data_IF_341690854752
#
_entry.id   IF_341690854752
#
_cell.length_a   1.000
_cell.length_b   1.000
_cell.length_c   1.000
_cell.angle_alpha   90.00
_cell.angle_beta   90.00
_cell.angle_gamma   90.00
#
_symmetry.space_group_name_H-M   'P 1'
#
loop_
_entity.id
_entity.type
_entity.pdbx_description
1 polymer ?
#
# COMPACT_ATOMS: atom_id res chain seq x y z
N UNK A 1 15.09 12.53 5.29
CA UNK A 1 16.19 11.93 4.45
C UNK A 1 15.54 12.39 2.68
N UNK A 2 16.11 12.97 1.74
CA UNK A 2 15.45 13.25 0.61
C UNK A 2 16.21 12.83 -0.89
N UNK A 3 15.46 12.28 -1.42
CA UNK A 3 16.33 10.71 -2.34
C UNK A 3 15.16 11.59 -3.65
N UNK A 4 16.60 11.94 -4.60
CA UNK A 4 16.06 12.94 -5.90
C UNK A 4 16.94 12.04 -6.84
N UNK A 5 15.21 11.51 -7.67
CA UNK A 5 15.59 11.03 -8.93
C UNK A 5 15.88 11.52 -10.36
N UNK A 6 17.40 11.15 -10.73
CA UNK A 6 18.24 11.58 -11.81
C UNK A 6 18.90 10.17 -12.12
N UNK A 7 18.77 9.98 -13.70
CA UNK A 7 20.03 9.09 -14.53
C UNK A 7 21.28 9.57 -14.29
N UNK A 8 21.54 10.65 -14.07
CA UNK A 8 23.19 10.99 -14.49
C UNK A 8 23.49 12.27 -13.09
N UNK A 9 22.80 12.13 -11.90
CA UNK A 9 23.00 12.66 -10.60
C UNK A 9 23.08 14.15 -10.60
N UNK A 10 22.79 14.44 -11.70
CA UNK A 10 22.27 16.37 -11.83
C UNK A 10 20.31 16.58 -11.38
N UNK A 11 20.16 17.49 -10.92
CA UNK A 11 19.14 17.88 -10.11
C UNK A 11 17.68 18.36 -11.43
N UNK A 12 16.68 17.24 -11.32
CA UNK A 12 15.58 17.56 -12.28
C UNK A 12 14.61 18.48 -11.53
N UNK A 13 15.07 18.99 -10.90
CA UNK A 13 13.71 19.75 -10.17
C UNK A 13 12.53 19.16 -9.37
N UNK A 14 12.71 18.00 -9.21
CA UNK A 14 11.33 17.33 -8.37
C UNK A 14 12.23 16.51 -7.30
N UNK A 15 11.57 16.99 -5.75
CA UNK A 15 12.19 16.52 -4.76
C UNK A 15 11.05 15.82 -3.90
N UNK A 16 11.63 14.48 -3.55
CA UNK A 16 10.66 13.65 -2.37
C UNK A 16 10.56 13.85 -0.94
N UNK A 17 9.93 14.67 -0.43
CA UNK A 17 10.07 14.87 1.36
C UNK A 17 9.13 13.47 1.89
N UNK A 18 9.79 13.19 2.73
CA UNK A 18 9.29 12.56 3.74
C UNK A 18 8.34 13.26 4.50
N UNK A 19 6.75 13.83 4.54
CA UNK A 19 6.06 14.82 5.39
C UNK A 19 6.26 14.91 7.21
N UNK A 20 6.40 15.71 7.87
CA UNK A 20 6.76 15.69 9.51
C UNK A 20 6.02 15.12 10.27
N UNK A 21 4.97 14.57 9.62
CA UNK A 21 4.06 13.90 10.65
C UNK A 21 4.18 12.54 10.74
N UNK A 22 4.81 12.02 9.47
CA UNK A 22 4.83 10.44 9.14
C UNK A 22 7.15 10.31 10.24
N UNK A 23 7.27 11.99 9.91
CA UNK A 23 8.48 11.68 10.76
C UNK A 23 8.14 11.60 12.35
N UNK A 24 7.51 12.11 13.06
CA UNK A 24 7.01 12.61 14.18
C UNK A 24 6.70 11.22 15.05
N UNK A 25 5.60 10.68 14.11
CA UNK A 25 5.09 9.08 14.89
C UNK A 25 6.16 8.54 14.71
N UNK A 26 7.17 8.29 13.72
CA UNK A 26 8.65 7.18 13.45
C UNK A 26 9.20 7.41 14.79
N UNK A 27 9.40 8.90 15.07
CA UNK A 27 10.36 9.12 16.35
C UNK A 27 9.60 8.58 17.24
N UNK A 28 8.66 9.12 17.77
CA UNK A 28 7.63 8.65 19.13
C UNK A 28 7.53 7.24 18.81
N UNK A 29 7.42 6.18 18.45
CA UNK A 29 7.56 4.89 18.11
C UNK A 29 8.99 4.05 18.42
N UNK A 30 10.01 4.96 18.04
CA UNK A 30 11.44 4.41 18.46
C UNK A 30 11.99 5.20 19.67
N UNK A 31 11.53 5.85 20.38
CA UNK A 31 11.90 7.03 21.95
C UNK A 31 11.09 5.46 22.69
N UNK A 32 9.67 5.57 22.75
CA UNK A 32 9.20 4.25 23.14
C UNK A 32 10.31 2.68 23.42
N UNK A 33 9.78 2.46 21.98
CA UNK A 33 10.40 0.81 22.24
C UNK A 33 11.56 0.30 20.93
N UNK A 34 12.20 1.26 21.09
CA UNK A 34 13.43 1.31 20.07
C UNK A 34 13.44 0.48 18.27
N UNK A 35 11.51 0.40 18.52
CA UNK A 35 11.30 -0.49 16.73
C UNK A 35 10.04 0.53 16.46
N UNK A 36 9.75 0.52 15.13
CA UNK A 36 8.28 0.51 14.30
C UNK A 36 7.96 -0.73 14.77
N UNK A 37 6.58 -0.84 15.03
CA UNK A 37 5.70 -2.05 14.72
C UNK A 37 5.03 -1.98 13.53
N UNK A 38 5.19 -2.03 11.88
CA UNK A 38 4.18 -1.70 11.48
C UNK A 38 3.37 -3.04 11.41
N UNK A 39 1.88 -2.98 11.05
CA UNK A 39 1.45 -4.00 10.69
C UNK A 39 1.46 -4.66 9.66
N UNK A 40 1.40 -6.10 9.80
CA UNK A 40 1.53 -6.92 8.59
C UNK A 40 0.29 -7.68 8.15
N UNK A 41 -0.51 -7.45 7.11
CA UNK A 41 -1.77 -8.57 6.48
C UNK A 41 -1.62 -9.05 5.97
N UNK A 42 -0.19 -9.55 4.80
CA UNK A 42 0.03 -10.61 4.33
C UNK A 42 -0.66 -10.66 3.35
N UNK A 43 -1.11 -9.53 2.31
CA UNK A 43 -1.65 -9.55 1.17
C UNK A 43 -0.64 -9.06 0.40
N UNK A 44 -0.57 -9.09 -1.34
CA UNK A 44 -0.15 -8.60 -2.28
C UNK A 44 -1.28 -8.46 -2.69
N UNK A 45 -1.78 -7.26 -2.99
CA UNK A 45 -2.65 -6.31 -3.89
C UNK A 45 -1.73 -5.85 -4.88
N UNK A 46 -2.43 -5.03 -6.11
CA UNK A 46 -2.81 -4.70 -7.38
C UNK A 46 -3.83 -4.02 -7.49
N UNK A 47 -3.58 -2.40 -7.99
CA UNK A 47 -4.16 -1.62 -8.80
C UNK A 47 -5.50 -2.76 -9.58
N UNK A 48 -6.88 -2.23 -9.67
CA UNK A 48 -7.54 -2.84 -10.72
C UNK A 48 -7.25 -2.48 -12.39
N UNK A 49 -7.24 -3.24 -12.94
CA UNK A 49 -6.85 -2.66 -14.26
C UNK A 49 -7.89 -2.40 -15.13
N UNK A 50 -8.31 -1.54 -16.48
CA UNK A 50 -9.32 -1.42 -17.30
C UNK A 50 -9.89 -2.92 -17.41
N UNK A 51 -8.87 -3.91 -18.27
CA UNK A 51 -9.12 -5.18 -18.23
C UNK A 51 -10.46 -5.58 -17.65
N UNK A 52 -9.59 -5.97 -16.82
CA UNK A 52 -10.13 -6.76 -15.68
C UNK A 52 -11.79 -5.88 -15.46
N UNK A 53 -11.74 -4.72 -14.85
CA UNK A 53 -12.66 -4.22 -14.61
C UNK A 53 -13.82 -4.09 -15.69
N UNK A 54 -13.39 -4.39 -16.97
CA UNK A 54 -14.76 -4.60 -17.94
C UNK A 54 -14.51 -5.79 -18.25
N UNK A 55 -13.90 -7.30 -17.57
CA UNK A 55 -14.16 -8.18 -17.82
C UNK A 55 -15.75 -8.42 -16.61
N UNK A 56 -15.45 -7.86 -15.56
CA UNK A 56 -16.41 -8.02 -14.03
C UNK A 56 -17.20 -6.83 -14.84
N UNK A 57 -17.73 -6.09 -15.90
CA UNK A 57 -18.56 -5.52 -15.94
C UNK A 57 -18.71 -3.95 -15.26
N UNK A 58 -17.29 -3.48 -14.57
CA UNK A 58 -17.94 -2.28 -13.89
C UNK A 58 -17.58 -1.30 -14.91
N UNK A 59 -18.13 0.02 -14.58
CA UNK A 59 -17.77 1.27 -15.63
C UNK A 59 -16.55 2.19 -14.70
N UNK A 60 -15.38 1.65 -14.19
CA UNK A 60 -14.44 2.17 -14.06
C UNK A 60 -13.63 1.06 -12.93
N UNK A 61 -12.52 0.98 -12.99
CA UNK A 61 -11.31 0.18 -12.70
C UNK A 61 -11.46 0.86 -11.06
N UNK A 62 -11.87 0.45 -10.40
CA UNK A 62 -12.10 0.75 -8.68
C UNK A 62 -11.56 -0.46 -8.38
N UNK A 63 -10.91 0.20 -6.82
CA UNK A 63 -10.67 -0.72 -5.57
C UNK A 63 -8.74 -1.58 -6.33
N UNK A 64 -8.76 -2.66 -5.27
CA UNK A 64 -7.63 -3.35 -5.31
C UNK A 64 -7.91 -4.94 -5.53
N UNK A 65 -7.18 -5.82 -6.29
CA UNK A 65 -7.20 -6.73 -6.78
C UNK A 65 -6.07 -7.81 -5.64
N UNK A 66 -6.47 -8.80 -5.12
CA UNK A 66 -5.74 -9.23 -4.48
C UNK A 66 -4.89 -10.42 -4.94
N UNK A 67 -3.71 -10.91 -4.84
CA UNK A 67 -2.89 -11.42 -6.24
C UNK A 67 -2.53 -12.54 -5.30
N UNK A 68 -2.33 -12.18 -3.93
CA UNK A 68 -2.14 -13.64 -3.32
C UNK A 68 -2.23 -13.20 -1.85
N UNK A 69 -2.25 -14.06 -1.30
CA UNK A 69 -2.36 -14.30 0.83
C UNK A 69 -1.34 -14.84 0.64
N UNK A 70 -0.56 -14.54 1.77
CA UNK A 70 0.51 -15.48 2.50
C UNK A 70 -0.23 -16.48 3.55
N UNK A 71 0.72 -17.50 3.37
CA UNK A 71 0.00 -18.91 4.30
C UNK A 71 0.58 -18.27 6.26
N UNK A 72 -0.58 -18.36 7.06
CA UNK A 72 -0.46 -18.04 8.43
C UNK A 72 -0.42 -16.67 8.33
N UNK A 73 -0.90 -15.94 7.43
CA UNK A 73 -0.94 -14.60 7.82
C UNK A 73 -2.27 -14.24 8.18
N UNK A 74 -2.43 -12.98 9.06
CA UNK A 74 -3.85 -12.64 9.33
C UNK A 74 -5.23 -12.49 8.54
N UNK A 75 -4.36 -12.07 6.83
CA UNK A 75 -5.06 -11.95 6.26
C UNK A 75 -5.67 -13.56 5.75
N UNK A 76 -5.04 -14.44 5.81
CA UNK A 76 -5.56 -15.65 5.46
C UNK A 76 -6.55 -16.16 6.49
N UNK A 77 -6.29 -15.95 7.75
CA UNK A 77 -6.84 -15.97 8.93
C UNK A 77 -8.51 -15.24 9.32
N UNK A 78 -8.46 -14.52 8.18
CA UNK A 78 -9.64 -13.11 7.56
C UNK A 78 -10.87 -13.68 7.18
N UNK A 79 -9.49 -15.25 6.31
CA UNK A 79 -10.78 -15.69 5.04
C UNK A 79 -10.35 -14.71 3.60
N UNK A 80 -9.82 -14.63 3.65
CA UNK A 80 -9.54 -13.03 2.38
C UNK A 80 -8.58 -14.53 1.55
N UNK A 81 -9.08 -14.37 -0.07
CA UNK A 81 -8.49 -15.79 -1.11
C UNK A 81 -7.80 -14.54 -2.21
N UNK A 82 -7.10 -14.90 -2.81
CA UNK A 82 -6.63 -14.64 -4.21
C UNK A 82 -7.85 -14.44 -4.72
N UNK A 83 -8.50 -13.36 -5.69
CA UNK A 83 -8.94 -12.72 -6.60
C UNK A 83 -10.13 -12.00 -5.73
N UNK A 84 -10.10 -11.72 -4.59
CA UNK A 84 -10.79 -11.05 -3.77
C UNK A 84 -10.34 -9.29 -4.46
N UNK A 85 -11.20 -8.81 -4.24
CA UNK A 85 -11.56 -7.45 -4.88
C UNK A 85 -12.02 -6.36 -3.28
N UNK A 86 -10.96 -5.50 -3.08
CA UNK A 86 -11.05 -4.45 -2.04
C UNK A 86 -11.71 -3.30 -2.60
N UNK A 87 -12.81 -3.25 -2.45
CA UNK A 87 -13.47 -2.02 -2.68
C UNK A 87 -13.36 -0.54 -1.43
N UNK A 88 -13.12 -0.52 -0.27
CA UNK A 88 -13.09 0.36 0.47
C UNK A 88 -12.10 -0.36 1.66
N UNK A 89 -11.54 0.47 2.39
CA UNK A 89 -10.79 0.01 3.68
C UNK A 89 -11.21 1.09 4.55
N UNK A 90 -10.80 1.16 5.87
CA UNK A 90 -11.16 1.65 7.10
C UNK A 90 -12.06 3.13 6.34
N UNK A 91 -13.49 2.47 5.39
CA UNK A 91 -14.47 3.52 5.39
C UNK A 91 -13.78 4.48 3.99
N UNK A 92 -13.02 4.33 3.36
CA UNK A 92 -12.29 5.10 2.64
C UNK A 92 -12.64 4.55 1.16
N UNK A 93 -13.06 4.72 0.25
CA UNK A 93 -12.62 4.11 -1.04
C UNK A 93 -11.51 3.92 -1.65
N UNK A 94 -11.06 2.87 -2.42
CA UNK A 94 -9.72 2.97 -3.09
C UNK A 94 -9.48 2.82 -4.22
#
# INVERSE_FOLDING_TARGET
NTAIFSPDGGSVGIGFAVPSDLVQTIVADLDEDGSVTRGWLGVQIKPMSEEIASVLGLDAPKGAVIEMVSEDSPAEKAGLEKGDIVLSFDGAEI
#
